data_IF_731627039803
#
_entry.id   IF_731627039803
#
_cell.length_a   1.000
_cell.length_b   1.000
_cell.length_c   1.000
_cell.angle_alpha   90.00
_cell.angle_beta   90.00
_cell.angle_gamma   90.00
#
_symmetry.space_group_name_H-M   'P 1'
#
loop_
_entity.id
_entity.type
_entity.pdbx_description
1 polymer ?
#
# COMPACT_ATOMS: atom_id res chain seq x y z
N UNK A 1 -9.04 19.48 9.28
CA UNK A 1 -10.82 19.50 8.83
C UNK A 1 -10.71 18.14 8.13
N UNK A 2 -12.07 17.15 8.52
CA UNK A 2 -11.70 15.85 7.66
C UNK A 2 -12.63 15.61 6.44
N UNK A 3 -11.86 15.58 5.26
CA UNK A 3 -12.63 15.15 4.14
C UNK A 3 -13.28 13.53 3.71
N UNK A 4 -14.11 14.11 2.99
CA UNK A 4 -15.25 12.59 2.38
C UNK A 4 -13.97 11.89 1.38
N UNK A 5 -14.52 10.73 0.51
CA UNK A 5 -13.72 10.61 -0.65
C UNK A 5 -14.14 11.41 -1.73
N UNK A 6 -15.25 12.14 -2.10
CA UNK A 6 -15.82 13.00 -2.96
C UNK A 6 -14.79 13.87 -2.79
N UNK A 7 -14.47 14.52 -2.19
CA UNK A 7 -14.13 15.80 -1.19
C UNK A 7 -12.42 16.13 -1.62
N UNK A 8 -11.74 14.29 -1.43
CA UNK A 8 -10.58 14.56 -1.79
C UNK A 8 -10.42 14.45 -3.22
N UNK A 9 -11.23 13.53 -3.87
CA UNK A 9 -10.93 13.74 -5.27
C UNK A 9 -11.20 14.69 -5.64
N UNK A 10 -12.01 15.68 -5.50
CA UNK A 10 -12.32 16.96 -5.95
C UNK A 10 -10.97 17.62 -5.94
N UNK A 11 -10.80 17.96 -4.45
CA UNK A 11 -9.68 18.47 -4.07
C UNK A 11 -7.92 18.15 -4.59
N UNK A 12 -7.78 16.88 -5.28
CA UNK A 12 -6.94 16.43 -6.07
C UNK A 12 -6.82 16.60 -7.35
N UNK A 13 -7.92 16.52 -7.61
CA UNK A 13 -8.16 16.47 -9.49
C UNK A 13 -8.66 17.84 -10.16
N UNK A 14 -9.62 18.25 -9.07
CA UNK A 14 -10.22 19.47 -9.55
C UNK A 14 -11.17 19.32 -10.24
N UNK A 15 -11.08 20.58 -11.52
CA UNK A 15 -11.91 19.91 -13.13
C UNK A 15 -11.99 18.73 -13.91
N UNK A 16 -10.48 17.56 -13.78
CA UNK A 16 -10.65 16.45 -14.25
C UNK A 16 -11.08 15.66 -13.93
N UNK A 17 -11.80 15.48 -12.34
CA UNK A 17 -12.80 14.79 -11.77
C UNK A 17 -13.97 15.01 -12.11
N UNK A 18 -14.81 15.90 -12.77
CA UNK A 18 -15.94 16.63 -13.11
C UNK A 18 -16.92 15.89 -13.74
N UNK A 19 -17.65 15.36 -13.88
CA UNK A 19 -18.47 14.37 -14.62
C UNK A 19 -17.80 14.41 -16.27
N UNK A 20 -18.28 15.90 -16.47
CA UNK A 20 -18.03 16.44 -17.97
C UNK A 20 -17.03 16.06 -18.57
N UNK A 21 -15.63 16.04 -17.70
CA UNK A 21 -14.08 15.78 -18.17
C UNK A 21 -13.64 14.57 -17.53
N UNK A 22 -14.37 14.23 -16.51
CA UNK A 22 -13.84 12.89 -16.48
C UNK A 22 -14.26 11.36 -17.20
N UNK A 23 -13.26 10.30 -17.04
CA UNK A 23 -13.85 9.27 -18.10
C UNK A 23 -13.15 8.01 -17.45
N UNK A 24 -13.85 6.99 -17.28
CA UNK A 24 -13.98 5.81 -16.49
C UNK A 24 -12.82 4.53 -16.76
N UNK A 25 -11.85 5.18 -18.52
CA UNK A 25 -11.11 4.42 -19.69
C UNK A 25 -9.77 5.74 -19.21
N UNK A 26 -10.01 6.91 -18.83
CA UNK A 26 -8.46 7.70 -18.38
C UNK A 26 -7.55 7.16 -17.81
N UNK A 27 -6.65 6.51 -18.85
CA UNK A 27 -4.95 6.31 -18.15
C UNK A 27 -4.55 7.85 -17.41
N UNK A 28 -4.34 8.41 -17.34
CA UNK A 28 -3.71 9.40 -16.83
C UNK A 28 -4.84 10.47 -17.02
N UNK A 29 -5.26 11.17 -15.33
CA UNK A 29 -5.81 11.76 -15.20
C UNK A 29 -5.20 13.71 -15.87
N UNK A 30 -3.91 13.71 -16.06
CA UNK A 30 -3.54 14.94 -15.24
C UNK A 30 -3.46 14.92 -17.67
N UNK A 31 -3.10 14.34 -18.13
CA UNK A 31 -3.48 14.60 -19.81
C UNK A 31 -4.68 13.90 -20.66
N UNK A 32 -5.38 13.42 -19.38
CA UNK A 32 -6.72 13.03 -20.70
C UNK A 32 -6.74 12.06 -21.30
N UNK A 33 -5.32 10.95 -21.59
CA UNK A 33 -5.50 10.04 -22.41
C UNK A 33 -6.05 9.18 -21.71
N UNK A 34 -6.38 8.77 -22.78
CA UNK A 34 -7.59 7.28 -23.01
C UNK A 34 -6.58 5.98 -23.18
N UNK A 35 -7.14 4.80 -22.10
CA UNK A 35 -6.61 3.39 -22.47
C UNK A 35 -7.59 3.19 -23.94
N UNK A 36 -6.79 2.55 -24.78
CA UNK A 36 -7.40 2.03 -25.93
C UNK A 36 -8.38 0.67 -25.24
N UNK A 37 -7.77 -0.02 -24.66
CA UNK A 37 -8.56 -1.37 -24.08
C UNK A 37 -9.29 -1.06 -23.19
N UNK A 38 -10.63 -1.38 -23.00
CA UNK A 38 -11.30 -1.42 -21.81
C UNK A 38 -10.95 -2.37 -21.04
N UNK A 39 -10.19 -2.40 -19.77
CA UNK A 39 -10.30 -3.40 -18.72
C UNK A 39 -11.22 -3.61 -17.76
N UNK A 40 -11.65 -4.50 -17.72
CA UNK A 40 -12.50 -5.10 -16.39
C UNK A 40 -11.92 -4.63 -14.90
N UNK A 41 -12.96 -4.00 -14.23
CA UNK A 41 -12.06 -3.99 -12.70
C UNK A 41 -12.30 -5.11 -11.93
N UNK A 42 -10.84 -5.42 -11.48
CA UNK A 42 -9.99 -6.53 -11.04
C UNK A 42 -11.32 -7.02 -9.63
N UNK A 43 -11.48 -5.69 -9.15
CA UNK A 43 -12.60 -5.99 -7.99
C UNK A 43 -14.07 -6.31 -8.35
N UNK A 44 -14.88 -5.27 -9.14
CA UNK A 44 -16.28 -5.74 -9.40
C UNK A 44 -16.38 -7.10 -10.77
N UNK A 45 -15.27 -7.40 -11.11
CA UNK A 45 -14.99 -7.87 -12.61
C UNK A 45 -16.39 -7.30 -13.72
N UNK A 46 -16.92 -6.27 -13.80
CA UNK A 46 -17.36 -5.58 -14.62
C UNK A 46 -16.29 -4.60 -14.98
N UNK A 47 -17.16 -3.62 -16.38
CA UNK A 47 -16.40 -2.66 -17.12
C UNK A 47 -15.97 -1.48 -16.07
N UNK A 48 -15.07 -0.96 -15.82
CA UNK A 48 -14.72 0.24 -15.00
C UNK A 48 -15.68 1.75 -14.75
N UNK A 49 -16.02 2.02 -14.28
CA UNK A 49 -17.38 2.76 -14.21
C UNK A 49 -16.54 3.56 -12.68
N UNK A 50 -17.37 4.86 -12.77
CA UNK A 50 -17.53 5.92 -11.51
C UNK A 50 -16.88 5.31 -10.48
N UNK A 51 -17.79 4.81 -10.41
CA UNK A 51 -18.49 3.82 -9.17
C UNK A 51 -17.10 2.69 -8.61
N UNK A 52 -16.08 2.46 -9.46
CA UNK A 52 -14.92 1.84 -9.09
C UNK A 52 -14.14 2.63 -8.56
N UNK A 53 -14.03 3.71 -8.87
CA UNK A 53 -12.72 4.45 -7.90
C UNK A 53 -13.42 5.13 -6.76
N UNK A 54 -14.79 5.49 -6.99
CA UNK A 54 -15.64 6.05 -5.28
C UNK A 54 -15.15 4.94 -4.63
N UNK A 55 -15.49 3.46 -5.08
CA UNK A 55 -15.58 2.39 -3.91
C UNK A 55 -13.59 2.65 -4.07
N UNK A 56 -12.57 3.16 -4.37
CA UNK A 56 -11.45 2.61 -4.58
C UNK A 56 -10.55 1.62 -5.16
N UNK A 57 -11.12 1.12 -6.06
CA UNK A 57 -11.02 -0.16 -6.66
C UNK A 57 -9.53 0.31 -7.59
N UNK A 58 -9.64 1.40 -8.30
CA UNK A 58 -8.95 2.49 -8.80
C UNK A 58 -8.65 3.93 -8.68
N UNK A 59 -7.52 4.49 -7.99
CA UNK A 59 -7.29 5.77 -7.97
C UNK A 59 -5.88 6.24 -9.01
N UNK A 60 -5.49 7.68 -9.03
CA UNK A 60 -4.78 7.80 -9.66
C UNK A 60 -3.76 7.77 -9.21
N UNK A 61 -2.57 7.81 -9.05
CA UNK A 61 -1.24 8.61 -8.92
C UNK A 61 -1.05 9.32 -8.42
N UNK A 62 -0.61 9.89 -6.75
CA UNK A 62 -1.13 10.96 -5.96
C UNK A 62 0.50 11.33 -6.06
N UNK A 63 1.39 10.76 -6.21
CA UNK A 63 2.89 10.96 -5.94
C UNK A 63 3.33 11.96 -7.31
N UNK A 64 3.98 13.05 -6.30
CA UNK A 64 4.70 14.64 -7.53
C UNK A 64 5.69 13.87 -7.85
N UNK A 65 5.90 14.26 -9.81
CA UNK A 65 7.22 14.44 -10.42
C UNK A 65 7.25 15.48 -11.13
N UNK A 66 9.21 15.43 -11.29
CA UNK A 66 9.11 16.07 -12.06
C UNK A 66 8.40 16.23 -13.56
N UNK A 67 7.94 17.11 -14.34
CA UNK A 67 7.53 16.99 -15.95
C UNK A 67 8.75 17.02 -16.80
N UNK A 68 8.68 17.08 -18.09
CA UNK A 68 9.39 17.82 -19.01
C UNK A 68 9.98 19.05 -19.23
N UNK A 69 9.19 19.81 -18.99
CA UNK A 69 8.97 21.35 -18.62
C UNK A 69 9.85 21.89 -17.64
N UNK A 70 10.61 20.55 -16.51
CA UNK A 70 10.87 21.06 -15.09
C UNK A 70 9.67 21.30 -13.94
N UNK A 71 8.68 21.54 -14.53
CA UNK A 71 7.51 21.52 -13.11
C UNK A 71 7.10 20.53 -12.49
N UNK A 72 6.91 20.96 -10.96
CA UNK A 72 6.78 19.69 -10.12
C UNK A 72 4.91 19.26 -10.54
N UNK A 73 4.78 18.49 -10.70
CA UNK A 73 3.08 17.85 -11.05
C UNK A 73 3.26 16.23 -10.19
N UNK A 74 1.57 16.28 -10.30
CA UNK A 74 1.18 14.89 -10.12
C UNK A 74 1.00 13.67 -11.09
N UNK A 75 1.71 12.69 -10.92
CA UNK A 75 2.06 11.60 -11.97
C UNK A 75 0.65 11.44 -12.44
N UNK A 76 -0.68 11.10 -11.55
CA UNK A 76 -1.65 11.04 -12.33
C UNK A 76 -2.27 9.66 -13.29
N UNK A 77 -1.18 8.21 -13.33
CA UNK A 77 -1.25 7.22 -13.91
C UNK A 77 -2.42 6.92 -12.67
N UNK A 78 -3.02 6.37 -13.80
CA UNK A 78 -3.98 4.92 -13.00
C UNK A 78 -3.58 4.06 -12.55
N UNK A 79 -4.20 3.19 -11.10
CA UNK A 79 -3.57 2.11 -10.71
C UNK A 79 -4.47 1.75 -9.80
N UNK A 80 -4.36 0.48 -10.17
CA UNK A 80 -5.43 -0.55 -9.22
C UNK A 80 -4.57 -0.50 -8.08
N UNK A 81 -5.54 -0.29 -6.86
CA UNK A 81 -5.65 0.18 -5.30
C UNK A 81 -5.27 -1.39 -5.23
N UNK A 82 -5.34 -2.92 -4.85
CA UNK A 82 -4.70 -3.89 -5.03
C UNK A 82 -3.35 -4.43 -5.92
N UNK A 83 -3.24 -3.15 -6.43
CA UNK A 83 -1.27 -3.51 -7.08
C UNK A 83 -0.35 -3.29 -6.01
N UNK A 84 0.30 -3.50 -6.36
CA UNK A 84 1.54 -2.61 -5.63
C UNK A 84 2.46 -1.09 -5.78
N UNK A 85 0.65 -0.26 -6.49
CA UNK A 85 0.79 0.81 -7.02
C UNK A 85 1.23 1.20 -8.45
N UNK A 86 1.12 2.28 -8.78
CA UNK A 86 1.84 2.31 -9.98
C UNK A 86 3.16 2.17 -10.49
N UNK A 87 3.25 1.88 -12.04
CA UNK A 87 4.38 0.78 -12.33
C UNK A 87 5.50 1.97 -11.71
N UNK A 88 5.66 3.34 -11.65
CA UNK A 88 7.02 4.26 -11.49
C UNK A 88 6.53 4.31 -9.76
N UNK A 89 5.36 4.19 -9.18
CA UNK A 89 5.29 4.38 -7.55
C UNK A 89 4.91 3.53 -7.21
N UNK A 90 5.77 2.80 -6.78
CA UNK A 90 5.16 2.00 -5.78
C UNK A 90 5.16 2.20 -3.96
N UNK A 91 3.62 1.73 -3.90
CA UNK A 91 2.99 1.58 -2.33
C UNK A 91 4.58 1.55 -1.16
N UNK A 92 5.05 0.38 -1.66
CA UNK A 92 6.19 0.09 -0.51
C UNK A 92 7.53 1.50 -0.61
N UNK A 93 7.27 2.03 -1.00
CA UNK A 93 7.93 3.40 -1.27
C UNK A 93 7.73 4.79 -0.76
N UNK A 94 6.23 4.54 -0.44
CA UNK A 94 5.56 5.32 1.11
C UNK A 94 4.50 6.44 -0.33
N UNK A 95 4.98 6.26 -1.46
CA UNK A 95 3.77 6.99 -2.44
C UNK A 95 2.66 6.82 -1.70
N UNK A 96 1.09 7.30 -2.29
CA UNK A 96 -0.11 6.85 -2.84
C UNK A 96 -0.90 6.46 -0.92
N UNK A 97 0.00 7.03 0.14
CA UNK A 97 -0.32 6.89 1.88
C UNK A 97 -1.88 7.31 1.82
N UNK A 98 -1.81 8.63 1.38
CA UNK A 98 -3.60 9.51 1.22
C UNK A 98 -4.66 8.45 1.20
N UNK A 99 -4.35 7.27 0.17
CA UNK A 99 -5.61 6.41 -0.24
C UNK A 99 -5.63 5.22 0.43
N UNK A 100 -4.14 4.66 1.12
CA UNK A 100 -4.62 3.95 2.24
C UNK A 100 -5.56 4.51 3.25
N UNK A 101 -5.05 5.66 3.68
CA UNK A 101 -5.87 6.01 4.85
C UNK A 101 -7.26 6.31 4.32
N UNK A 102 -7.95 6.77 2.97
CA UNK A 102 -8.74 6.75 2.86
C UNK A 102 -9.56 5.00 2.76
N UNK A 103 -9.08 4.07 2.26
CA UNK A 103 -9.70 3.17 2.31
C UNK A 103 -9.56 2.34 3.69
N UNK A 104 -8.90 2.34 4.95
CA UNK A 104 -8.70 2.27 5.61
C UNK A 104 -10.23 2.85 6.78
N UNK A 105 -10.23 4.20 6.73
CA UNK A 105 -10.71 4.98 7.87
C UNK A 105 -12.18 5.47 7.21
N UNK A 106 -11.80 5.81 5.52
CA UNK A 106 -13.16 6.01 5.22
C UNK A 106 -13.42 8.07 4.80
N UNK A 107 -11.87 7.95 5.35
CA UNK A 107 -12.48 9.97 5.78
C UNK A 107 -10.53 9.77 5.56
N UNK A 108 -10.21 11.39 5.46
CA UNK A 108 -8.96 11.82 5.65
C UNK A 108 -8.44 13.39 6.19
N UNK A 109 -7.79 13.57 7.07
CA UNK A 109 -7.53 14.70 7.60
C UNK A 109 -7.18 15.82 6.17
N UNK A 110 -7.45 17.12 6.43
CA UNK A 110 -7.14 17.67 5.14
C UNK A 110 -6.00 17.92 4.79
N UNK A 111 -5.14 18.51 6.25
CA UNK A 111 -3.72 18.24 6.18
C UNK A 111 -2.79 17.62 5.29
N UNK A 112 -3.36 16.21 5.57
CA UNK A 112 -2.44 15.36 4.06
C UNK A 112 -2.67 15.28 2.96
N UNK A 113 -3.94 15.79 2.92
CA UNK A 113 -4.83 16.24 1.33
C UNK A 113 -3.75 17.60 0.99
N UNK A 114 -3.63 18.24 1.60
CA UNK A 114 -2.69 19.35 1.70
C UNK A 114 -1.19 19.08 1.20
N UNK A 115 -0.69 18.46 1.93
CA UNK A 115 0.85 17.46 1.78
C UNK A 115 0.69 17.14 -0.10
N UNK A 116 0.09 16.60 -0.20
CA UNK A 116 0.28 16.24 -1.29
C UNK A 116 -0.45 16.82 -2.56
N UNK A 117 -1.01 17.59 -2.11
CA UNK A 117 -1.63 18.70 -3.52
C UNK A 117 -0.85 19.83 -3.78
N UNK A 118 -0.15 20.29 -2.43
CA UNK A 118 0.44 21.15 -2.75
C UNK A 118 1.75 20.63 -3.06
N UNK A 119 2.94 21.75 -4.73
CA UNK A 119 3.42 21.05 -5.22
C UNK A 119 4.58 21.53 -3.53
N UNK A 120 5.16 20.54 -3.00
CA UNK A 120 6.43 21.55 -3.05
C UNK A 120 7.66 21.95 -3.24
N UNK A 121 7.42 23.30 -3.69
CA UNK A 121 7.83 24.26 -4.71
C UNK A 121 9.68 23.99 -4.19
N UNK A 122 9.81 23.70 -3.06
CA UNK A 122 11.49 23.45 -2.44
C UNK A 122 11.62 21.95 -2.90
N UNK A 123 10.62 20.85 -3.10
CA UNK A 123 10.99 19.55 -3.56
C UNK A 123 11.58 19.50 -5.10
N UNK A 124 10.89 20.01 -6.09
CA UNK A 124 11.59 20.74 -7.18
C UNK A 124 12.44 20.94 -7.17
N UNK A 125 12.93 22.56 -6.91
CA UNK A 125 13.63 23.15 -6.58
C UNK A 125 15.20 22.02 -5.79
N UNK A 126 14.69 21.26 -4.81
CA UNK A 126 16.06 20.74 -4.31
C UNK A 126 16.32 19.83 -5.03
N UNK A 127 15.34 18.65 -5.75
CA UNK A 127 15.58 17.82 -6.80
C UNK A 127 16.76 18.81 -8.27
N UNK A 128 16.44 19.79 -8.58
CA UNK A 128 17.06 19.81 -9.79
C UNK A 128 17.99 20.82 -9.32
N UNK A 129 18.31 21.35 -7.70
CA UNK A 129 19.67 21.64 -7.72
C UNK A 129 20.31 20.65 -7.18
N UNK A 130 19.80 19.29 -6.65
CA UNK A 130 20.78 18.08 -6.81
C UNK A 130 21.05 17.36 -8.00
N UNK A 131 20.26 17.49 -9.08
CA UNK A 131 20.35 17.20 -10.23
C UNK A 131 21.93 18.11 -11.21
N UNK A 132 21.58 19.57 -10.64
CA UNK A 132 23.02 20.52 -11.52
C UNK A 132 24.19 20.01 -10.52
N UNK A 133 24.13 20.04 -9.28
CA UNK A 133 25.13 19.41 -8.81
C UNK A 133 26.13 17.99 -9.00
N UNK A 134 25.30 17.11 -9.18
CA UNK A 134 25.61 15.80 -9.96
C UNK A 134 26.20 15.80 -10.95
N UNK A 135 25.58 16.62 -11.86
CA UNK A 135 26.13 16.72 -13.31
C UNK A 135 27.59 17.58 -13.11
N UNK A 136 27.22 18.79 -12.54
CA UNK A 136 28.75 19.37 -12.19
C UNK A 136 30.10 18.51 -11.77
N UNK A 137 29.69 17.66 -10.96
CA UNK A 137 30.33 16.84 -10.31
C UNK A 137 31.14 15.48 -11.25
N UNK A 138 30.18 15.15 -12.07
CA UNK A 138 30.39 14.17 -13.06
C UNK A 138 31.66 15.05 -14.22
N UNK A 139 31.05 16.22 -14.29
CA UNK A 139 31.72 17.21 -14.93
C UNK A 139 32.94 17.61 -15.08
N UNK A 140 33.60 17.95 -13.58
CA UNK A 140 34.55 17.92 -13.05
C UNK A 140 35.61 16.99 -13.43
N UNK A 141 34.88 15.49 -12.81
CA UNK A 141 35.22 14.63 -12.96
C UNK A 141 36.05 14.26 -14.29
N UNK A 142 35.69 14.20 -15.34
CA UNK A 142 35.80 14.34 -16.82
C UNK A 142 36.98 14.92 -17.26
N UNK A 143 37.16 15.95 -16.63
CA UNK A 143 38.07 17.06 -17.03
C UNK A 143 39.33 16.66 -16.31
N UNK A 144 39.13 16.64 -14.80
CA UNK A 144 40.35 16.15 -14.46
C UNK A 144 40.73 14.85 -14.94
N UNK A 145 39.82 14.10 -15.29
CA UNK A 145 40.52 12.70 -15.81
C UNK A 145 41.60 12.95 -17.71
N UNK A 146 41.07 13.87 -18.34
CA UNK A 146 41.46 14.55 -19.20
C UNK A 146 42.60 15.03 -19.21
N UNK A 147 42.71 16.09 -17.95
CA UNK A 147 43.88 16.98 -18.10
C UNK A 147 45.39 15.81 -17.11
N UNK A 148 44.98 14.84 -16.73
CA UNK A 148 45.94 13.76 -15.94
C UNK A 148 46.05 13.00 -17.05
N UNK A 149 45.35 12.94 -18.17
CA UNK A 149 45.58 12.30 -19.51
C UNK A 149 46.77 12.92 -20.49
N UNK A 150 46.34 14.33 -20.48
CA UNK A 150 47.21 15.13 -21.30
C UNK A 150 48.58 15.03 -20.47
N UNK A 151 48.97 15.50 -19.16
CA UNK A 151 50.01 15.70 -18.42
C UNK A 151 50.76 14.36 -18.48
N UNK A 152 50.19 12.99 -18.50
CA UNK A 152 51.03 11.43 -18.86
C UNK A 152 51.77 11.69 -19.71
N UNK A 153 51.60 12.73 -20.51
CA UNK A 153 52.44 12.54 -21.76
C UNK A 153 52.15 11.36 -23.00
N UNK A 154 50.86 11.39 -23.14
CA UNK A 154 50.89 10.57 -24.51
C UNK A 154 50.82 11.26 -25.55
N UNK A 155 52.89 11.86 -25.81
CA UNK A 155 53.04 11.94 -27.20
C UNK A 155 52.65 10.99 -28.44
N UNK A 156 52.60 11.23 -28.74
CA UNK A 156 51.93 11.44 -31.00
C UNK A 156 52.49 9.52 -30.75
N UNK A 157 50.87 8.71 -31.18
CA UNK A 157 50.94 8.07 -32.09
C UNK A 157 49.22 7.50 -32.45
N UNK A 158 48.91 7.70 -33.39
CA UNK A 158 47.62 7.59 -33.47
C UNK A 158 46.84 5.81 -32.99
N UNK A 159 47.96 4.92 -32.72
CA UNK A 159 47.39 4.25 -31.67
C UNK A 159 47.47 3.91 -30.57
N UNK A 160 47.65 5.03 -29.76
CA UNK A 160 47.87 4.92 -28.28
C UNK A 160 46.35 5.49 -27.76
N UNK A 161 45.96 6.27 -28.73
CA UNK A 161 43.82 6.63 -28.90
C UNK A 161 42.88 5.77 -28.73
N UNK A 162 43.21 4.27 -29.69
CA UNK A 162 42.50 3.18 -30.08
C UNK A 162 42.63 2.68 -28.52
N UNK A 163 43.73 2.18 -28.49
CA UNK A 163 43.79 1.98 -27.12
C UNK A 163 43.45 2.27 -26.07
N UNK A 164 43.37 3.56 -25.45
CA UNK A 164 42.80 3.98 -24.33
C UNK A 164 41.04 4.54 -24.83
N UNK A 165 40.74 4.29 -25.79
CA UNK A 165 39.08 4.33 -25.85
C UNK A 165 38.63 2.80 -25.66
N UNK A 166 39.41 1.82 -25.99
CA UNK A 166 38.96 0.54 -25.47
C UNK A 166 39.19 -0.09 -24.00
N UNK A 167 40.24 0.25 -23.53
CA UNK A 167 40.02 0.79 -22.34
C UNK A 167 38.75 1.04 -21.63
N UNK A 168 38.57 2.12 -21.99
CA UNK A 168 37.56 2.96 -21.29
C UNK A 168 35.97 1.80 -21.72
N UNK A 169 35.90 1.42 -22.90
CA UNK A 169 34.95 0.39 -23.24
C UNK A 169 35.06 -0.64 -22.41
N UNK A 170 35.82 -1.44 -22.25
CA UNK A 170 36.02 -2.26 -21.20
C UNK A 170 35.77 -2.44 -20.15
N UNK A 171 36.59 -0.58 -19.35
CA UNK A 171 36.21 -0.39 -17.88
C UNK A 171 34.57 -0.67 -18.14
N UNK A 172 33.78 0.43 -18.83
CA UNK A 172 32.34 0.98 -19.13
C UNK A 172 31.55 -0.69 -19.00
N UNK A 173 31.94 -1.57 -19.53
CA UNK A 173 31.11 -3.10 -19.64
C UNK A 173 31.18 -4.09 -18.51
N UNK A 174 32.77 -3.67 -17.67
CA UNK A 174 33.24 -4.12 -16.70
C UNK A 174 32.33 -3.61 -15.34
N UNK A 175 32.16 -2.26 -15.69
CA UNK A 175 31.32 -1.38 -14.73
C UNK A 175 29.84 -1.74 -14.74
N UNK A 176 29.24 -1.98 -15.72
CA UNK A 176 27.83 -2.76 -16.33
C UNK A 176 27.79 -3.91 -15.77
N UNK A 177 28.81 -4.76 -15.55
CA UNK A 177 28.50 -6.11 -15.20
C UNK A 177 28.36 -6.22 -13.50
N UNK A 178 29.39 -5.10 -13.18
CA UNK A 178 29.49 -4.91 -11.87
C UNK A 178 27.81 -5.05 -11.25
N UNK A 179 27.55 -4.03 -11.76
CA UNK A 179 26.16 -3.55 -11.51
C UNK A 179 24.84 -4.00 -12.04
N UNK A 180 25.09 -5.19 -12.61
CA UNK A 180 24.05 -6.27 -13.52
C UNK A 180 24.47 -6.99 -11.79
N UNK A 181 25.54 -7.18 -11.41
CA UNK A 181 25.54 -8.15 -10.51
C UNK A 181 25.12 -7.94 -8.98
N UNK A 182 25.25 -6.70 -8.83
CA UNK A 182 25.06 -6.16 -7.12
C UNK A 182 23.64 -5.76 -7.63
N UNK A 183 22.41 -5.60 -8.46
CA UNK A 183 21.35 -5.60 -8.69
C UNK A 183 20.65 -7.50 -8.89
N UNK A 184 21.43 -7.93 -8.92
CA UNK A 184 21.15 -9.47 -8.66
C UNK A 184 21.19 -10.08 -7.64
N UNK A 185 22.46 -9.89 -6.70
CA UNK A 185 22.25 -9.57 -5.54
C UNK A 185 21.18 -9.33 -4.44
N UNK A 186 21.25 -8.12 -4.91
CA UNK A 186 20.00 -7.27 -4.31
C UNK A 186 18.66 -8.27 -4.25
N UNK A 187 17.85 -8.17 -5.35
CA UNK A 187 17.13 -8.99 -6.08
C UNK A 187 17.13 -10.42 -5.14
N UNK A 188 17.91 -11.02 -4.97
CA UNK A 188 17.99 -12.32 -3.91
C UNK A 188 18.11 -11.85 -2.62
N UNK A 189 18.62 -10.96 -2.12
CA UNK A 189 18.01 -10.73 -0.56
C UNK A 189 17.01 -10.52 -0.81
N UNK A 190 16.09 -9.17 -1.43
CA UNK A 190 14.85 -9.21 -1.27
C UNK A 190 13.82 -10.77 -1.35
N UNK A 191 14.12 -11.22 -2.08
CA UNK A 191 13.52 -12.88 -2.30
C UNK A 191 13.48 -13.78 -1.28
N UNK A 192 14.29 -13.57 -0.39
CA UNK A 192 14.45 -14.25 0.99
C UNK A 192 14.34 -13.50 1.89
N UNK A 193 14.01 -12.37 1.98
CA UNK A 193 13.68 -11.35 3.07
C UNK A 193 11.76 -11.61 2.58
N UNK A 194 11.40 -11.41 1.64
CA UNK A 194 10.01 -11.93 1.11
C UNK A 194 9.39 -13.20 1.55
N UNK A 195 10.52 -14.27 1.50
CA UNK A 195 9.99 -15.98 1.44
C UNK A 195 10.16 -15.91 3.07
N UNK A 196 11.20 -15.41 4.22
CA UNK A 196 10.95 -15.39 5.08
C UNK A 196 9.91 -14.74 5.69
N UNK A 197 9.35 -13.78 5.55
CA UNK A 197 8.34 -12.77 5.90
C UNK A 197 6.80 -13.36 5.77
N UNK A 198 6.30 -14.33 4.21
CA UNK A 198 5.79 -15.28 4.02
C UNK A 198 5.63 -16.59 5.13
N UNK A 199 6.88 -16.85 5.17
CA UNK A 199 7.23 -17.71 6.65
C UNK A 199 6.74 -17.68 7.92
N UNK A 200 6.78 -16.70 8.24
CA UNK A 200 6.58 -15.61 9.47
C UNK A 200 4.46 -16.03 9.69
N UNK A 201 4.10 -15.40 8.55
CA UNK A 201 2.68 -14.64 8.53
C UNK A 201 2.36 -16.34 8.99
N UNK A 202 2.63 -17.11 7.93
CA UNK A 202 2.10 -18.73 8.07
C UNK A 202 2.36 -19.17 9.64
N UNK A 203 3.17 -18.82 10.12
CA UNK A 203 3.06 -19.21 12.02
C UNK A 203 2.69 -18.79 12.65
N UNK A 204 2.31 -17.48 12.56
CA UNK A 204 1.08 -16.63 12.82
C UNK A 204 -0.39 -17.16 12.43
N UNK A 205 -0.69 -17.25 11.26
CA UNK A 205 -1.35 -17.96 11.43
C UNK A 205 -2.50 -19.23 12.21
N UNK A 206 -0.85 -20.31 11.66
CA UNK A 206 -1.54 -21.51 12.33
C UNK A 206 -1.17 -21.23 13.77
N UNK A 207 -0.85 -20.08 14.69
CA UNK A 207 -1.11 -19.78 16.20
C UNK A 207 -2.59 -19.34 16.33
N UNK A 208 -2.40 -18.54 15.92
CA UNK A 208 -4.45 -17.41 16.09
C UNK A 208 -5.35 -18.96 15.56
N UNK A 209 -4.71 -19.88 14.57
CA UNK A 209 -5.97 -20.70 14.27
C UNK A 209 -6.00 -21.63 16.14
N UNK A 210 -5.10 -22.17 16.22
CA UNK A 210 -4.84 -22.91 17.73
C UNK A 210 -5.97 -21.89 18.14
N UNK A 211 -5.20 -20.87 19.08
CA UNK A 211 -5.93 -19.93 19.86
C UNK A 211 -7.66 -19.43 19.58
N UNK A 212 -7.86 -19.64 18.86
CA UNK A 212 -9.48 -19.54 18.08
C UNK A 212 -10.28 -20.81 18.60
N UNK A 213 -9.40 -21.88 18.20
CA UNK A 213 -9.92 -23.26 18.54
C UNK A 213 -10.35 -23.50 20.22
N UNK A 214 -9.46 -23.01 20.52
CA UNK A 214 -8.69 -23.30 22.01
C UNK A 214 -10.10 -22.53 22.86
N UNK A 215 -10.33 -21.30 22.49
CA UNK A 215 -11.33 -20.47 22.73
C UNK A 215 -12.89 -20.64 22.28
N UNK A 216 -13.44 -21.34 21.21
CA UNK A 216 -14.49 -21.69 21.20
C UNK A 216 -14.61 -22.73 22.05
N UNK A 217 -13.82 -23.88 22.10
CA UNK A 217 -13.82 -25.07 23.47
C UNK A 217 -13.73 -24.92 24.61
N UNK A 218 -13.13 -23.57 25.15
CA UNK A 218 -13.25 -23.16 26.54
C UNK A 218 -15.06 -22.47 26.50
N UNK A 219 -15.30 -21.64 25.61
CA UNK A 219 -16.56 -21.30 25.51
C UNK A 219 -17.76 -22.43 25.26
N UNK A 220 -17.95 -23.41 24.86
CA UNK A 220 -18.61 -24.71 24.76
C UNK A 220 -18.73 -25.66 26.11
N UNK A 221 -17.57 -25.20 26.80
CA UNK A 221 -17.60 -26.01 28.33
C UNK A 221 -18.15 -25.45 29.26
N UNK A 222 -17.88 -23.74 29.15
CA UNK A 222 -18.25 -22.86 30.01
C UNK A 222 -20.28 -22.69 29.72
N UNK A 223 -20.23 -22.63 28.71
CA UNK A 223 -22.17 -22.57 28.10
C UNK A 223 -22.45 -24.18 28.70
N UNK A 224 -22.20 -25.72 28.72
CA UNK A 224 -22.40 -26.98 29.47
C UNK A 224 -22.48 -26.10 30.72
N UNK A 225 -21.22 -26.28 31.56
CA UNK A 225 -21.37 -25.93 32.89
C UNK A 225 -23.16 -25.15 33.32
N UNK A 226 -23.14 -24.14 32.63
CA UNK A 226 -24.14 -23.14 32.72
C UNK A 226 -25.65 -23.51 32.73
N UNK A 227 -25.14 -24.72 31.59
CA UNK A 227 -26.49 -25.74 31.26
C UNK A 227 -27.19 -26.47 32.28
N UNK A 228 -25.69 -27.20 33.12
CA UNK A 228 -25.74 -28.30 33.86
C UNK A 228 -26.44 -27.65 35.70
N UNK A 229 -25.98 -26.02 35.37
CA UNK A 229 -26.29 -25.46 36.88
C UNK A 229 -27.87 -24.93 36.71
N UNK A 230 -28.11 -24.78 35.70
CA UNK A 230 -29.72 -24.33 35.67
C UNK A 230 -30.32 -25.28 35.72
N UNK A 231 -29.76 -26.75 34.83
CA UNK A 231 -30.39 -27.69 35.23
C UNK A 231 -30.99 -28.51 36.89
N UNK A 232 -30.12 -28.32 37.62
CA UNK A 232 -29.77 -28.32 38.96
C UNK A 232 -30.94 -27.65 39.81
N UNK A 233 -30.77 -25.89 39.55
CA UNK A 233 -31.90 -24.95 40.00
C UNK A 233 -33.40 -25.36 39.27
N UNK A 234 -33.66 -25.99 38.16
CA UNK A 234 -34.63 -26.52 37.94
C UNK A 234 -35.22 -27.63 38.72
N UNK A 235 -34.24 -28.87 38.95
CA UNK A 235 -34.53 -29.91 39.53
C UNK A 235 -34.66 -29.41 41.21
N UNK A 236 -33.99 -29.04 41.60
CA UNK A 236 -34.11 -27.85 43.29
C UNK A 236 -35.49 -27.23 43.38
N UNK A 237 -36.10 -26.21 42.40
CA UNK A 237 -37.26 -25.80 42.38
C UNK A 237 -38.23 -27.07 42.59
N UNK A 238 -38.32 -27.95 41.55
CA UNK A 238 -39.32 -28.86 41.67
C UNK A 238 -39.60 -29.90 42.75
N UNK A 239 -38.55 -29.96 43.12
CA UNK A 239 -38.12 -30.85 44.82
C UNK A 239 -39.34 -30.38 45.52
N UNK A 240 -38.58 -28.66 45.82
CA UNK A 240 -39.25 -27.82 46.53
C UNK A 240 -40.68 -27.81 47.04
N UNK A 241 -41.46 -27.22 45.27
CA UNK A 241 -42.65 -27.48 44.92
C UNK A 241 -43.25 -28.63 45.15
N UNK A 242 -42.88 -29.92 45.09
CA UNK A 242 -43.55 -31.04 45.71
C UNK A 242 -43.53 -31.54 47.41
N UNK A 243 -42.76 -30.94 47.79
CA UNK A 243 -42.46 -30.89 49.19
C UNK A 243 -43.75 -30.13 49.82
N UNK A 244 -44.25 -29.01 49.04
CA UNK A 244 -44.85 -28.21 49.66
C UNK A 244 -46.20 -28.81 49.53
N UNK A 245 -46.29 -29.48 48.32
CA UNK A 245 -48.18 -29.94 48.02
C UNK A 245 -47.93 -31.16 48.89
N UNK A 246 -47.15 -32.30 49.58
CA UNK A 246 -47.24 -32.90 50.51
C UNK A 246 -47.35 -32.63 52.30
N UNK A 247 -47.41 -31.16 52.69
CA UNK A 247 -47.33 -30.85 53.86
C UNK A 247 -48.98 -29.98 53.93
N UNK A 248 -49.56 -29.72 52.79
CA UNK A 248 -50.77 -29.41 52.82
C UNK A 248 -52.08 -30.54 53.34
N UNK A 249 -51.62 -31.48 53.55
CA UNK A 249 -52.64 -33.02 53.94
C UNK A 249 -53.32 -32.74 55.60
N UNK A 250 -53.32 -31.04 56.26
CA UNK A 250 -54.16 -30.84 57.04
C UNK A 250 -55.04 -29.78 56.68
N UNK A 251 -56.32 -30.61 55.88
CA UNK A 251 -57.31 -29.75 55.69
C UNK A 251 -58.01 -30.54 56.78
N UNK A 252 -57.98 -29.13 57.82
CA UNK A 252 -59.07 -29.09 59.05
C UNK A 252 -60.55 -28.52 58.38
N UNK A 253 -61.10 -29.30 57.99
CA UNK A 253 -62.58 -29.38 58.08
C UNK A 253 -63.31 -28.19 59.07
N UNK A 254 -63.11 -27.51 58.65
CA UNK A 254 -64.43 -26.10 59.32
C UNK A 254 -65.17 -26.36 58.69
N UNK A 255 -66.18 -26.82 59.92
CA UNK A 255 -67.72 -27.14 59.48
C UNK A 255 -68.25 -26.04 59.68
N UNK A 256 -68.90 -25.25 58.71
CA UNK A 256 -69.34 -23.96 58.95
C UNK A 256 -71.20 -24.08 59.68
N UNK A 257 -71.79 -23.60 60.49
CA UNK A 257 -73.08 -23.88 60.96
C UNK A 257 -74.07 -23.18 60.37
#
# INVERSE_FOLDING_TARGET
MVLDKKEVFEKLYGPNWEVQNWHPMIRNIRTGVKSSKAHHCGECAARRQRSCYEALHYVYCSAMVVADNGNVVRCGEVLCFRSKGCLHHPFSAGYNELFRELRLFGLVAEELVDMVTTPDSDLGARQKEQRRTENAEIQREMDRQAEELAEAGAGEGPQSFANIFDRFKNRNKQDEANRRAARRTEANLTRMATREAEAQRHRWTKKDTKISKFNKSKKRMEEQRKAEERAAQREARAKTEAGLLMNDGTLSIVRRP
#
